data_IF_156203823809
#
_entry.id   IF_156203823809
#
_cell.length_a   1.000
_cell.length_b   1.000
_cell.length_c   1.000
_cell.angle_alpha   90.00
_cell.angle_beta   90.00
_cell.angle_gamma   90.00
#
_symmetry.space_group_name_H-M   'P 1'
#
loop_
_entity.id
_entity.type
_entity.pdbx_description
1 polymer ?
#
# COMPACT_ATOMS: atom_id res chain seq x y z
N UNK A 1 -17.64 14.36 -5.58
CA UNK A 1 -17.38 15.31 -5.51
C UNK A 1 -17.29 15.20 -3.98
N UNK A 2 -16.49 16.14 -3.30
CA UNK A 2 -16.03 16.36 -1.87
C UNK A 2 -16.73 17.34 -1.60
N UNK A 3 -17.41 17.38 -0.51
CA UNK A 3 -18.19 18.65 -0.06
C UNK A 3 -16.78 19.56 0.72
N UNK A 4 -17.15 20.69 0.32
CA UNK A 4 -16.36 21.58 0.95
C UNK A 4 -16.32 21.90 1.92
N UNK A 5 -15.60 21.55 3.17
CA UNK A 5 -15.37 21.82 4.24
C UNK A 5 -14.00 22.30 4.90
N UNK A 6 -14.42 23.06 6.20
CA UNK A 6 -13.51 23.74 6.79
C UNK A 6 -12.45 23.25 7.20
N UNK A 7 -12.25 21.54 7.31
CA UNK A 7 -10.94 21.10 7.17
C UNK A 7 -9.98 20.94 6.03
N UNK A 8 -11.20 21.04 5.25
CA UNK A 8 -10.38 21.07 3.32
C UNK A 8 -9.34 22.82 3.55
N UNK A 9 -10.14 23.69 3.99
CA UNK A 9 -9.37 25.10 3.78
C UNK A 9 -7.94 24.68 4.79
N UNK A 10 -8.07 24.38 6.04
CA UNK A 10 -7.26 23.56 6.86
C UNK A 10 -5.99 22.99 5.76
N UNK A 11 -6.15 22.03 5.47
CA UNK A 11 -5.14 21.33 4.89
C UNK A 11 -5.00 22.21 3.81
N UNK A 12 -5.28 22.65 3.47
CA UNK A 12 -5.27 24.27 1.63
C UNK A 12 -3.68 24.84 2.42
N UNK A 13 -3.96 25.44 3.70
CA UNK A 13 -3.17 26.36 4.70
C UNK A 13 -2.15 25.43 4.84
N UNK A 14 -1.99 23.94 5.34
CA UNK A 14 -0.51 23.23 5.66
C UNK A 14 0.08 22.43 4.79
N UNK A 15 -0.51 23.04 2.99
CA UNK A 15 0.07 22.61 2.21
C UNK A 15 0.20 21.04 2.06
N UNK A 16 -1.19 20.39 3.02
CA UNK A 16 -1.27 18.87 2.47
C UNK A 16 -1.59 18.43 1.53
N UNK A 17 -2.60 19.35 0.64
CA UNK A 17 -3.20 18.19 -0.58
C UNK A 17 -2.33 18.28 -1.50
N UNK A 18 -3.19 17.56 -2.53
CA UNK A 18 -2.89 17.13 -3.70
C UNK A 18 -2.91 17.92 -4.42
N UNK A 19 -2.61 17.93 -5.76
CA UNK A 19 -2.64 18.85 -6.55
C UNK A 19 -3.83 19.14 -7.28
N UNK A 20 -4.88 18.12 -7.59
CA UNK A 20 -6.13 18.52 -8.05
C UNK A 20 -6.71 18.85 -6.78
N UNK A 21 -7.03 18.32 -5.34
CA UNK A 21 -7.73 18.94 -4.49
C UNK A 21 -7.08 20.48 -4.30
N UNK A 22 -5.97 20.92 -4.44
CA UNK A 22 -5.65 22.36 -4.47
C UNK A 22 -6.45 23.38 -5.39
N UNK A 23 -6.22 22.87 -6.95
CA UNK A 23 -6.92 23.35 -7.59
C UNK A 23 -8.82 23.46 -7.49
N UNK A 24 -9.07 22.25 -7.00
CA UNK A 24 -10.56 22.78 -6.68
C UNK A 24 -10.74 23.49 -5.46
N UNK A 25 -10.05 23.37 -4.05
CA UNK A 25 -10.00 24.56 -3.17
C UNK A 25 -9.80 26.50 -3.95
N UNK A 26 -8.87 26.56 -5.22
CA UNK A 26 -8.63 27.94 -5.15
C UNK A 26 -9.64 28.31 -6.43
N UNK A 27 -10.40 27.11 -6.53
CA UNK A 27 -11.62 27.39 -7.95
C UNK A 27 -13.04 27.74 -6.73
N UNK A 28 -12.94 27.07 -5.95
CA UNK A 28 -14.26 27.77 -4.52
C UNK A 28 -13.51 29.09 -4.14
N UNK A 29 -12.21 29.16 -3.44
CA UNK A 29 -11.74 30.52 -3.23
C UNK A 29 -11.82 31.86 -4.63
N UNK A 30 -12.11 31.20 -5.52
CA UNK A 30 -12.20 32.26 -6.93
C UNK A 30 -13.98 32.79 -6.68
N UNK A 31 -14.88 31.85 -6.17
CA UNK A 31 -16.40 32.25 -6.04
C UNK A 31 -16.82 32.18 -5.16
N UNK A 32 -16.20 31.92 -3.65
CA UNK A 32 -16.86 32.17 -2.48
C UNK A 32 -16.19 33.56 -1.96
N UNK A 33 -16.68 35.00 -1.63
CA UNK A 33 -15.96 35.61 -1.17
C UNK A 33 -16.61 35.12 0.60
N UNK A 34 -16.96 34.42 1.35
CA UNK A 34 -17.17 33.81 2.75
C UNK A 34 -15.86 33.14 2.87
N UNK A 35 -15.52 32.16 2.14
CA UNK A 35 -14.18 31.60 2.09
C UNK A 35 -12.95 31.95 2.04
N UNK A 36 -13.00 33.30 1.39
CA UNK A 36 -11.68 33.75 1.38
C UNK A 36 -11.64 34.71 2.87
N UNK A 37 -12.71 35.05 3.68
CA UNK A 37 -12.99 35.79 4.49
C UNK A 37 -12.10 35.24 5.58
N UNK A 38 -12.27 33.51 5.64
CA UNK A 38 -12.18 32.32 6.59
C UNK A 38 -10.49 32.34 6.71
N UNK A 39 -10.51 31.88 5.24
CA UNK A 39 -9.31 32.09 5.12
C UNK A 39 -8.05 32.88 5.15
N UNK A 40 -8.76 34.26 5.47
CA UNK A 40 -7.60 35.50 5.93
C UNK A 40 -8.04 35.47 7.29
N UNK A 41 -8.61 35.29 7.81
CA UNK A 41 -8.69 35.02 9.02
C UNK A 41 -8.07 34.30 9.94
N UNK A 42 -7.62 32.92 9.24
CA UNK A 42 -6.61 31.58 9.54
C UNK A 42 -5.51 32.35 9.69
N UNK A 43 -5.26 32.81 8.48
CA UNK A 43 -3.62 33.45 8.00
C UNK A 43 -3.25 34.54 9.27
N UNK A 44 -4.60 35.35 9.66
CA UNK A 44 -4.43 36.77 10.35
C UNK A 44 -3.52 35.95 12.25
N UNK A 45 -4.07 34.91 12.42
CA UNK A 45 -3.96 34.30 13.62
C UNK A 45 -3.09 33.74 13.51
N UNK A 46 -2.54 32.60 12.57
CA UNK A 46 -0.71 32.26 12.09
C UNK A 46 0.11 33.22 12.13
N UNK A 47 -0.21 34.03 11.82
CA UNK A 47 0.44 35.51 11.60
C UNK A 47 0.85 35.85 12.70
N UNK A 48 -0.39 36.26 13.97
CA UNK A 48 0.25 36.34 14.93
C UNK A 48 0.86 35.40 15.61
N UNK A 49 0.71 34.40 15.71
CA UNK A 49 0.97 33.30 16.54
C UNK A 49 2.84 33.34 16.08
N UNK A 50 3.11 33.41 14.46
CA UNK A 50 4.50 33.60 14.51
C UNK A 50 5.48 34.64 14.42
N UNK A 51 4.77 35.84 15.14
CA UNK A 51 5.17 37.10 15.74
C UNK A 51 5.49 36.79 17.04
N UNK A 52 5.19 35.83 18.07
CA UNK A 52 5.52 35.68 19.23
C UNK A 52 7.00 35.43 19.17
N UNK A 53 7.51 35.99 20.55
CA UNK A 53 8.89 36.18 20.72
C UNK A 53 9.35 34.56 21.06
N UNK A 54 10.28 34.00 20.50
CA UNK A 54 11.26 32.84 20.29
C UNK A 54 11.30 32.91 22.08
N UNK A 55 10.79 32.00 23.03
CA UNK A 55 10.90 31.96 24.21
C UNK A 55 12.90 31.08 24.23
N UNK A 56 13.49 31.17 24.66
CA UNK A 56 14.90 31.05 25.23
C UNK A 56 14.62 29.67 25.72
N UNK A 57 15.42 28.48 25.57
CA UNK A 57 15.20 27.27 26.22
C UNK A 57 16.22 27.87 27.28
N UNK A 58 15.34 27.15 28.86
CA UNK A 58 16.27 27.23 29.51
C UNK A 58 17.68 26.91 29.63
N UNK A 59 17.51 25.49 28.72
CA UNK A 59 18.50 24.01 28.71
C UNK A 59 18.84 23.98 27.16
N UNK A 60 20.36 23.68 26.88
CA UNK A 60 20.14 23.85 25.70
C UNK A 60 20.66 22.33 25.47
N UNK A 61 19.07 22.12 24.46
CA UNK A 61 18.88 20.68 24.12
C UNK A 61 19.65 19.68 22.67
N UNK A 62 20.16 21.09 22.24
CA UNK A 62 20.70 20.70 20.46
C UNK A 62 21.95 19.58 20.96
N UNK A 63 22.75 19.95 22.12
CA UNK A 63 23.96 18.89 22.41
C UNK A 63 23.37 17.49 22.74
N UNK A 64 22.61 17.14 22.97
CA UNK A 64 21.29 16.17 23.65
C UNK A 64 20.71 15.82 22.23
N UNK A 65 20.09 16.39 21.62
CA UNK A 65 19.35 15.86 20.58
C UNK A 65 20.13 15.07 19.44
N UNK A 66 21.48 16.13 18.97
CA UNK A 66 22.50 16.01 18.48
C UNK A 66 23.19 14.80 18.54
N UNK A 67 23.37 14.40 19.98
CA UNK A 67 23.94 13.18 20.83
C UNK A 67 23.01 11.80 20.60
N UNK A 68 21.95 11.61 20.37
CA UNK A 68 21.02 11.23 20.80
C UNK A 68 20.74 10.60 19.36
N UNK A 69 20.46 11.77 18.01
CA UNK A 69 20.79 11.47 16.59
C UNK A 69 21.44 10.43 16.38
N UNK A 70 23.07 10.99 17.11
CA UNK A 70 24.27 10.50 16.38
C UNK A 70 24.13 8.82 16.94
N UNK A 71 23.78 8.41 18.06
CA UNK A 71 23.38 7.51 18.75
C UNK A 71 22.46 6.35 17.70
N UNK A 72 21.19 7.18 17.78
CA UNK A 72 20.39 6.08 16.64
C UNK A 72 20.64 6.17 14.86
N UNK A 73 21.90 6.69 15.02
CA UNK A 73 22.46 7.06 13.57
C UNK A 73 22.96 5.85 13.39
N UNK A 74 23.74 4.60 14.14
CA UNK A 74 24.90 4.15 13.89
C UNK A 74 24.25 2.93 12.11
N UNK A 75 23.51 3.56 11.62
CA UNK A 75 22.87 2.44 10.64
C UNK A 75 22.06 3.06 9.24
N UNK A 76 22.51 3.75 9.14
CA UNK A 76 21.97 4.70 7.81
C UNK A 76 23.21 5.41 6.71
N UNK A 77 24.54 5.52 7.49
CA UNK A 77 25.18 5.61 6.56
C UNK A 77 26.66 5.08 6.34
N UNK A 78 26.40 3.60 6.59
CA UNK A 78 26.95 2.62 5.81
C UNK A 78 26.13 1.43 5.29
N UNK A 79 25.26 1.67 4.63
CA UNK A 79 24.64 0.87 3.17
C UNK A 79 26.21 1.04 1.98
N UNK A 80 27.15 0.59 2.55
CA UNK A 80 27.84 -0.33 1.82
C UNK A 80 27.64 -1.15 1.86
N UNK A 81 27.17 -1.57 0.33
CA UNK A 81 26.93 -3.05 0.44
C UNK A 81 28.32 -4.23 0.32
N UNK A 82 28.67 -4.42 1.69
CA UNK A 82 29.55 -5.32 2.08
C UNK A 82 29.01 -6.75 2.02
N UNK A 83 29.09 -6.92 0.50
CA UNK A 83 28.53 -7.98 -0.07
C UNK A 83 30.11 -9.22 -0.13
N UNK A 84 30.24 -9.20 1.56
CA UNK A 84 30.60 -10.49 1.69
C UNK A 84 30.73 -10.49 3.30
N UNK A 85 29.64 -11.00 3.31
CA UNK A 85 30.01 -12.38 4.78
C UNK A 85 29.38 -13.65 4.10
N UNK A 86 30.29 -14.43 3.88
CA UNK A 86 30.21 -16.46 3.04
C UNK A 86 29.04 -16.48 4.06
N UNK A 87 28.11 -16.52 3.35
CA UNK A 87 26.77 -17.21 3.93
C UNK A 87 27.22 -18.70 4.76
N UNK A 88 26.72 -18.68 5.50
CA UNK A 88 26.76 -20.19 6.39
C UNK A 88 26.81 -21.17 5.56
N UNK A 89 27.93 -22.38 5.45
CA UNK A 89 27.65 -23.89 4.65
C UNK A 89 26.37 -24.47 4.61
N UNK A 90 25.70 -24.61 5.82
CA UNK A 90 24.12 -24.93 5.40
C UNK A 90 23.14 -24.35 5.12
N UNK A 91 23.34 -22.73 4.86
CA UNK A 91 22.32 -21.99 3.79
C UNK A 91 22.80 -22.02 2.52
N UNK A 92 23.98 -22.24 2.25
CA UNK A 92 24.17 -23.09 0.96
C UNK A 92 23.49 -23.99 0.78
N UNK A 93 23.97 -24.98 1.55
CA UNK A 93 23.02 -26.63 1.71
C UNK A 93 21.40 -26.04 1.24
N UNK A 94 21.39 -25.36 2.22
CA UNK A 94 19.60 -24.99 2.11
C UNK A 94 19.21 -24.64 0.33
N UNK A 95 19.97 -23.10 0.22
CA UNK A 95 19.71 -22.63 -1.20
C UNK A 95 19.88 -24.02 -2.42
N UNK A 96 20.66 -24.69 -2.22
CA UNK A 96 21.23 -25.78 -2.97
C UNK A 96 20.00 -26.87 -2.96
N UNK A 97 19.50 -27.37 -2.08
CA UNK A 97 18.32 -28.14 -1.93
C UNK A 97 17.17 -27.46 -2.38
N UNK A 98 16.85 -26.22 -2.18
CA UNK A 98 15.67 -25.75 -2.67
C UNK A 98 15.64 -25.52 -4.30
N UNK A 99 16.95 -25.05 -4.66
CA UNK A 99 17.30 -25.00 -6.52
C UNK A 99 16.61 -26.53 -7.03
N UNK A 100 17.63 -27.71 -6.30
CA UNK A 100 17.39 -29.14 -7.23
C UNK A 100 15.90 -29.61 -6.97
N UNK A 101 15.18 -29.06 -5.59
CA UNK A 101 13.73 -29.37 -5.54
C UNK A 101 12.87 -28.18 -6.70
N UNK A 102 13.19 -27.48 -6.74
CA UNK A 102 12.35 -26.28 -7.38
C UNK A 102 12.54 -27.09 -9.24
N UNK A 103 14.19 -27.39 -9.63
CA UNK A 103 14.26 -28.21 -11.12
C UNK A 103 13.71 -29.53 -10.94
N UNK A 104 13.59 -30.11 -9.88
CA UNK A 104 12.93 -31.61 -10.17
C UNK A 104 11.68 -31.54 -10.07
N UNK A 105 10.60 -30.20 -9.27
CA UNK A 105 9.43 -30.08 -9.52
C UNK A 105 9.00 -29.53 -11.30
N UNK A 106 10.14 -28.92 -11.71
CA UNK A 106 10.03 -28.17 -12.76
C UNK A 106 10.01 -28.99 -13.51
N UNK A 107 10.91 -30.25 -13.53
CA UNK A 107 11.35 -31.21 -14.47
C UNK A 107 9.79 -32.60 -14.53
N UNK A 108 9.62 -32.26 -13.12
CA UNK A 108 8.59 -33.54 -13.30
C UNK A 108 6.69 -33.31 -13.91
N UNK A 109 6.85 -31.67 -13.48
CA UNK A 109 5.79 -30.96 -13.74
C UNK A 109 5.89 -30.43 -15.56
N UNK A 110 7.14 -30.47 -16.04
CA UNK A 110 6.92 -30.06 -17.14
C UNK A 110 6.39 -30.23 -18.98
N UNK A 111 5.79 -31.50 -18.41
CA UNK A 111 4.77 -31.89 -19.20
C UNK A 111 3.33 -30.90 -18.71
N UNK A 112 3.10 -30.91 -17.76
CA UNK A 112 2.03 -29.99 -17.58
C UNK A 112 1.85 -28.85 -17.96
N UNK A 113 2.92 -28.10 -17.68
CA UNK A 113 3.56 -27.06 -18.40
C UNK A 113 3.33 -26.62 -19.22
N UNK A 114 4.18 -27.64 -20.40
CA UNK A 114 3.97 -27.28 -21.91
C UNK A 114 2.47 -27.94 -22.64
N UNK A 115 1.69 -29.13 -21.90
CA UNK A 115 0.07 -29.15 -22.36
C UNK A 115 -0.37 -28.16 -21.90
N UNK A 116 -0.22 -27.18 -20.15
CA UNK A 116 -1.04 -25.84 -20.13
C UNK A 116 -0.58 -24.99 -21.36
N UNK A 117 0.97 -24.78 -21.64
CA UNK A 117 1.11 -23.75 -22.63
C UNK A 117 0.34 -23.97 -24.39
N UNK A 118 0.30 -24.83 -24.72
CA UNK A 118 0.11 -25.54 -25.79
C UNK A 118 -2.00 -25.47 -25.90
N UNK A 119 -2.40 -26.03 -25.01
CA UNK A 119 -3.62 -26.32 -24.65
C UNK A 119 -4.34 -25.12 -23.60
N UNK A 120 -3.43 -24.23 -23.22
CA UNK A 120 -3.86 -23.48 -21.97
C UNK A 120 -5.59 -23.14 -22.46
N UNK A 121 -5.67 -22.43 -23.97
CA UNK A 121 -6.81 -22.14 -24.27
C UNK A 121 -8.14 -22.83 -24.07
N UNK A 122 -8.08 -23.72 -24.06
CA UNK A 122 -9.03 -25.22 -23.87
C UNK A 122 -8.66 -25.16 -22.22
N UNK A 123 -7.60 -25.70 -21.60
CA UNK A 123 -7.59 -25.58 -19.98
C UNK A 123 -8.49 -24.49 -19.05
N UNK A 124 -8.11 -23.23 -19.92
CA UNK A 124 -8.66 -22.01 -19.37
C UNK A 124 -10.33 -22.09 -19.73
N UNK A 125 -10.98 -22.67 -21.07
CA UNK A 125 -12.07 -22.88 -21.25
C UNK A 125 -12.84 -23.65 -20.20
N UNK A 126 -12.42 -24.74 -20.22
CA UNK A 126 -13.08 -25.75 -19.94
C UNK A 126 -12.96 -25.89 -18.19
N UNK A 127 -11.85 -24.90 -17.67
CA UNK A 127 -11.41 -24.47 -15.92
C UNK A 127 -12.96 -23.49 -16.32
N UNK A 128 -12.79 -22.29 -16.76
CA UNK A 128 -13.76 -20.96 -16.85
C UNK A 128 -15.30 -21.55 -16.83
N UNK A 129 -16.01 -22.92 -17.40
CA UNK A 129 -16.81 -23.62 -17.51
C UNK A 129 -17.14 -24.25 -16.17
N UNK A 130 -15.75 -24.83 -15.76
CA UNK A 130 -16.31 -25.95 -14.24
C UNK A 130 -16.09 -24.60 -13.14
N UNK A 131 -15.70 -23.54 -13.06
CA UNK A 131 -15.84 -22.66 -12.37
C UNK A 131 -17.83 -22.20 -12.36
N UNK A 132 -18.26 -23.22 -11.31
CA UNK A 132 -19.84 -22.78 -11.28
C UNK A 132 -19.93 -21.58 -10.62
N UNK A 133 -20.77 -21.02 -10.56
CA UNK A 133 -21.51 -19.62 -9.76
C UNK A 133 -21.06 -19.64 -8.41
N UNK A 134 -21.24 -20.38 -7.60
CA UNK A 134 -20.73 -20.80 -6.07
C UNK A 134 -19.56 -19.34 -5.76
N UNK A 135 -18.94 -19.24 -6.42
CA UNK A 135 -17.79 -18.55 -5.97
C UNK A 135 -17.99 -16.72 -6.43
N UNK A 136 -18.88 -16.50 -7.09
CA UNK A 136 -19.64 -15.63 -7.71
C UNK A 136 -20.41 -15.10 -6.12
N UNK A 137 -21.35 -15.82 -5.64
CA UNK A 137 -21.86 -15.73 -4.47
C UNK A 137 -21.37 -15.76 -2.83
N UNK A 138 -20.09 -16.28 -3.37
CA UNK A 138 -19.18 -15.99 -2.13
C UNK A 138 -18.76 -15.13 -1.78
N UNK A 139 -18.35 -14.32 -3.15
CA UNK A 139 -18.01 -12.98 -3.44
C UNK A 139 -18.84 -11.70 -3.24
N UNK A 140 -19.97 -12.05 -3.47
CA UNK A 140 -21.31 -11.36 -3.03
C UNK A 140 -21.67 -11.40 -1.60
N UNK A 141 -21.35 -12.38 -0.97
CA UNK A 141 -21.57 -12.47 0.53
C UNK A 141 -20.41 -11.68 1.32
N UNK A 142 -19.13 -12.00 1.02
CA UNK A 142 -18.45 -11.15 1.73
C UNK A 142 -18.62 -9.90 1.74
N UNK A 143 -19.06 -9.04 0.48
CA UNK A 143 -18.91 -8.17 0.20
C UNK A 143 -20.02 -7.29 0.82
N UNK A 144 -21.05 -7.88 1.04
CA UNK A 144 -22.18 -8.01 1.71
C UNK A 144 -22.01 -7.71 3.62
N UNK A 145 -21.49 -8.20 3.69
CA UNK A 145 -20.74 -9.14 5.52
C UNK A 145 -19.99 -7.71 5.71
N UNK A 146 -18.93 -7.48 4.85
CA UNK A 146 -17.90 -6.42 4.90
C UNK A 146 -18.64 -4.87 4.76
N UNK A 147 -19.78 -4.54 4.44
CA UNK A 147 -20.65 -3.28 4.14
C UNK A 147 -21.73 -3.47 5.33
N UNK A 148 -22.01 -4.82 5.87
CA UNK A 148 -22.57 -4.55 6.94
C UNK A 148 -21.70 -4.27 8.78
N UNK A 149 -20.49 -4.71 8.68
CA UNK A 149 -19.31 -4.58 9.39
C UNK A 149 -18.95 -3.00 9.65
N UNK A 150 -18.91 -2.21 8.13
CA UNK A 150 -18.82 -0.50 8.22
C UNK A 150 -19.80 -0.27 8.73
N UNK A 151 -20.80 -0.42 8.39
CA UNK A 151 -22.41 0.33 9.14
C UNK A 151 -22.72 -0.08 10.51
N UNK A 152 -22.26 -1.26 11.12
CA UNK A 152 -22.19 -1.64 12.81
C UNK A 152 -20.79 -2.05 13.31
N UNK A 153 -20.11 -1.44 14.10
CA UNK A 153 -18.39 -1.67 14.46
C UNK A 153 -18.83 -2.97 15.82
N UNK A 154 -19.77 -4.04 15.36
CA UNK A 154 -19.55 -5.70 16.30
C UNK A 154 -18.68 -6.77 15.73
N UNK A 155 -18.03 -7.13 15.80
CA UNK A 155 -16.83 -8.34 15.32
C UNK A 155 -17.62 -9.34 15.13
N UNK A 156 -18.24 -9.63 14.12
CA UNK A 156 -18.51 -10.62 13.41
C UNK A 156 -17.43 -11.90 13.61
N UNK A 157 -18.18 -13.30 14.35
CA UNK A 157 -17.16 -13.84 13.59
C UNK A 157 -16.93 -15.30 12.60
N UNK A 158 -16.05 -14.67 11.59
CA UNK A 158 -16.03 -14.93 10.63
C UNK A 158 -14.97 -16.32 10.29
N UNK A 159 -15.99 -17.37 10.45
CA UNK A 159 -15.31 -18.54 10.64
C UNK A 159 -15.67 -19.14 8.86
N UNK A 160 -14.40 -18.99 8.21
CA UNK A 160 -14.15 -19.31 6.77
C UNK A 160 -14.20 -20.41 6.89
N UNK A 161 -14.75 -21.50 6.36
CA UNK A 161 -14.24 -22.72 6.78
C UNK A 161 -14.75 -23.08 4.87
N UNK A 162 -13.29 -22.70 4.35
CA UNK A 162 -12.72 -22.70 2.83
C UNK A 162 -12.06 -24.76 2.88
N UNK A 163 -12.02 -24.82 1.89
CA UNK A 163 -11.23 -26.32 0.89
C UNK A 163 -9.69 -25.82 1.25
N UNK A 164 -9.00 -26.63 1.39
CA UNK A 164 -7.66 -26.26 1.10
C UNK A 164 -7.48 -25.95 -0.17
N UNK A 165 -7.91 -26.37 -1.27
CA UNK A 165 -8.02 -25.99 -2.70
C UNK A 165 -8.58 -24.51 -3.04
N UNK A 166 -9.27 -23.48 -2.12
CA UNK A 166 -9.78 -22.70 -2.23
C UNK A 166 -9.19 -21.83 -1.68
N UNK A 167 -8.10 -22.08 -1.09
CA UNK A 167 -7.18 -21.03 -0.30
C UNK A 167 -6.01 -20.61 -1.34
N UNK A 168 -5.29 -21.64 -2.35
CA UNK A 168 -4.60 -22.13 -3.43
C UNK A 168 -5.21 -20.97 -4.52
N UNK A 169 -6.13 -20.92 -4.42
CA UNK A 169 -6.95 -20.16 -5.76
C UNK A 169 -7.21 -18.85 -5.07
N UNK A 170 -7.31 -17.98 -4.10
CA UNK A 170 -7.45 -17.08 -3.12
C UNK A 170 -6.61 -16.41 -3.55
N UNK A 171 -5.05 -17.45 -3.17
CA UNK A 171 -4.04 -16.80 -3.10
C UNK A 171 -3.37 -16.46 -4.28
N UNK A 172 -3.72 -17.58 -5.11
CA UNK A 172 -3.37 -17.22 -6.63
C UNK A 172 -3.60 -16.03 -7.42
N UNK A 173 -5.65 -15.88 -7.17
CA UNK A 173 -5.80 -14.48 -7.52
C UNK A 173 -5.49 -13.37 -6.72
N UNK A 174 -5.15 -13.01 -5.52
CA UNK A 174 -4.34 -12.38 -4.95
C UNK A 174 -3.36 -11.60 -5.83
N UNK A 175 -2.24 -13.09 -5.65
CA UNK A 175 -0.91 -12.69 -6.21
C UNK A 175 -1.22 -11.98 -8.25
N UNK A 176 -1.80 -12.66 -8.40
CA UNK A 176 -1.84 -11.65 -9.91
C UNK A 176 -2.86 -10.13 -9.86
N UNK A 177 -3.31 -10.14 -9.29
CA UNK A 177 -3.71 -8.64 -9.04
C UNK A 177 -3.05 -8.20 -7.98
N UNK A 178 -2.13 -8.33 -7.13
CA UNK A 178 -1.08 -7.90 -6.84
C UNK A 178 0.02 -7.46 -7.83
N UNK A 179 -0.03 -8.67 -8.63
CA UNK A 179 1.55 -8.37 -9.76
C UNK A 179 0.92 -7.34 -10.99
N UNK A 180 -0.18 -7.43 -11.26
CA UNK A 180 -1.19 -6.24 -12.06
C UNK A 180 -1.10 -5.04 -11.75
N UNK A 181 -1.11 -5.05 -10.15
CA UNK A 181 -1.13 -3.23 -9.59
C UNK A 181 0.28 -3.00 -9.61
N UNK A 182 0.85 -4.03 -8.94
CA UNK A 182 2.34 -3.34 -9.39
C UNK A 182 3.03 -3.04 -10.75
N UNK A 183 2.82 -4.17 -11.74
CA UNK A 183 2.93 -3.29 -13.39
C UNK A 183 2.95 -1.82 -13.34
N UNK A 184 1.07 -2.09 -13.08
CA UNK A 184 0.27 -0.22 -13.45
C UNK A 184 1.73 0.61 -12.69
N UNK A 185 2.40 0.62 -11.99
CA UNK A 185 2.96 1.43 -10.84
C UNK A 185 3.84 1.87 -11.73
N UNK A 186 4.84 0.66 -11.74
CA UNK A 186 6.07 0.87 -12.47
C UNK A 186 6.11 1.09 -14.24
N UNK A 187 4.75 1.04 -14.80
CA UNK A 187 4.43 1.60 -16.12
C UNK A 187 4.53 3.28 -16.33
N UNK A 188 3.82 4.08 -15.26
CA UNK A 188 3.51 5.07 -15.58
C UNK A 188 4.84 5.55 -14.81
N UNK A 189 5.75 5.10 -14.45
CA UNK A 189 6.65 5.83 -13.67
C UNK A 189 7.79 5.73 -14.78
N UNK A 190 7.89 5.68 -16.22
CA UNK A 190 8.90 5.62 -16.98
C UNK A 190 8.44 6.38 -18.45
N UNK A 191 7.39 7.46 -18.01
CA UNK A 191 7.18 8.25 -19.11
C UNK A 191 6.96 10.14 -18.99
N UNK A 192 8.09 10.31 -17.54
CA UNK A 192 7.88 11.18 -16.57
C UNK A 192 9.40 11.95 -16.83
#
# INVERSE_FOLDING_TARGET
MQEFNEDYLQEYLDGTLDEDSRRAVEAHLATSPAARAQLAEMETLFAGLEALPEMPLAVDLSAGVVTRIRQETPALSRVEVAVSTSLPRWLWLLLLSQIVGAVFLLGNRWSLLLDGLVNGRQLAADWLSSIQLPSLTLIAQLWANFTELLQTPTLPNLSIDLPTSQWGLLLALALIIWLAGNQLLFTDSAEG
#
